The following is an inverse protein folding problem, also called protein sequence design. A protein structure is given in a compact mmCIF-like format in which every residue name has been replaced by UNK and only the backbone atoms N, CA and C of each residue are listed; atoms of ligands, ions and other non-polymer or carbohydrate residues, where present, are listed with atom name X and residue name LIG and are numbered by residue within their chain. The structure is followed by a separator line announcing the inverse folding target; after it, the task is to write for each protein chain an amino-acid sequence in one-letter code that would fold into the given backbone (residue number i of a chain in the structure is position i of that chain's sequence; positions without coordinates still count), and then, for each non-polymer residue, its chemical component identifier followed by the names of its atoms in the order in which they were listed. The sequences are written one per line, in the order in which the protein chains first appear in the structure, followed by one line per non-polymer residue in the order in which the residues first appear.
data_IF_334313957384
#
_entry.id   IF_334313957384
#
_cell.length_a   1.000
_cell.length_b   1.000
_cell.length_c   1.000
_cell.angle_alpha   90.00
_cell.angle_beta   90.00
_cell.angle_gamma   90.00
#
_symmetry.space_group_name_H-M   'P 1'
#
loop_
_entity.id
_entity.type
_entity.pdbx_description
1 polymer ?
#
# COMPACT_ATOMS: atom_id res chain seq x y z
N UNK A 1 -31.36 57.19 -37.18
CA UNK A 1 -31.51 56.35 -36.03
C UNK A 1 -32.33 55.12 -36.08
N UNK A 2 -31.50 53.97 -36.08
CA UNK A 2 -32.11 52.51 -35.87
C UNK A 2 -33.49 51.67 -36.29
N UNK A 3 -32.80 51.23 -37.82
CA UNK A 3 -33.53 50.03 -38.26
C UNK A 3 -34.11 49.22 -37.25
N UNK A 4 -35.10 48.64 -37.56
CA UNK A 4 -35.83 47.71 -36.86
C UNK A 4 -36.47 46.35 -37.61
N UNK A 5 -36.00 45.60 -37.18
CA UNK A 5 -35.42 44.16 -38.05
C UNK A 5 -36.62 43.08 -37.36
N UNK A 6 -37.62 42.88 -38.31
CA UNK A 6 -38.46 41.65 -37.69
C UNK A 6 -38.90 41.02 -38.88
N UNK A 7 -38.45 39.28 -39.08
CA UNK A 7 -38.84 38.55 -40.04
C UNK A 7 -38.61 36.96 -39.31
N UNK A 8 -38.98 36.37 -38.50
CA UNK A 8 -40.41 35.22 -39.17
C UNK A 8 -39.70 33.67 -39.41
N UNK A 9 -39.05 32.97 -38.14
CA UNK A 9 -39.32 31.48 -38.25
C UNK A 9 -39.71 30.61 -39.72
N UNK A 10 -39.11 29.81 -40.32
CA UNK A 10 -39.45 28.47 -40.04
C UNK A 10 -38.84 27.11 -39.80
N UNK A 11 -38.99 26.22 -39.12
CA UNK A 11 -38.56 25.36 -38.98
C UNK A 11 -38.12 23.85 -39.50
N UNK A 12 -36.72 23.40 -39.38
CA UNK A 12 -36.60 21.72 -39.80
C UNK A 12 -35.87 20.75 -38.98
N UNK A 13 -36.88 19.75 -38.27
CA UNK A 13 -36.50 18.85 -37.59
C UNK A 13 -34.75 17.99 -38.43
N UNK A 14 -33.97 17.60 -36.91
CA UNK A 14 -33.78 16.63 -37.41
C UNK A 14 -32.56 16.04 -36.18
N UNK A 15 -33.38 14.56 -34.91
CA UNK A 15 -32.86 13.86 -34.50
C UNK A 15 -32.17 14.47 -33.16
N UNK A 16 -32.46 13.51 -31.93
CA UNK A 16 -31.49 13.21 -31.07
C UNK A 16 -30.30 12.31 -31.74
N UNK A 17 -29.01 12.43 -30.85
CA UNK A 17 -27.83 11.60 -30.79
C UNK A 17 -26.95 12.19 -30.64
N UNK A 18 -25.93 11.07 -29.66
CA UNK A 18 -25.77 11.52 -28.42
C UNK A 18 -24.38 12.33 -27.63
N UNK A 19 -24.68 12.00 -26.19
CA UNK A 19 -23.22 12.70 -25.47
C UNK A 19 -22.22 12.37 -26.27
N UNK A 20 -21.65 13.76 -26.92
CA UNK A 20 -20.28 13.81 -26.98
C UNK A 20 -19.05 14.14 -25.59
N UNK A 21 -18.21 13.38 -24.82
CA UNK A 21 -17.56 13.54 -24.14
C UNK A 21 -16.82 14.56 -23.70
N UNK A 22 -17.19 15.09 -22.53
CA UNK A 22 -16.63 16.61 -21.61
C UNK A 22 -15.45 16.34 -21.89
N UNK A 23 -14.32 16.44 -23.07
CA UNK A 23 -12.96 16.44 -22.71
C UNK A 23 -12.64 17.17 -21.67
N UNK A 24 -12.23 17.00 -20.43
CA UNK A 24 -11.32 17.60 -19.30
C UNK A 24 -10.06 18.23 -19.80
N UNK A 25 -10.25 19.44 -20.30
CA UNK A 25 -9.28 20.42 -20.49
C UNK A 25 -8.60 20.50 -19.77
N UNK A 26 -6.92 20.06 -20.61
CA UNK A 26 -5.58 19.36 -19.61
C UNK A 26 -4.83 20.72 -19.37
N UNK A 27 -5.26 21.27 -18.32
CA UNK A 27 -4.57 22.32 -17.43
C UNK A 27 -3.10 22.13 -17.54
N UNK A 28 -2.28 22.62 -18.81
CA UNK A 28 -0.99 22.59 -18.27
C UNK A 28 -0.58 23.80 -16.92
N UNK A 29 -0.47 23.35 -15.97
CA UNK A 29 0.51 24.09 -15.04
C UNK A 29 2.56 24.50 -15.61
N UNK A 30 2.16 26.42 -15.77
CA UNK A 30 3.05 26.49 -16.20
C UNK A 30 4.37 27.16 -14.98
N UNK A 31 3.81 27.48 -13.98
CA UNK A 31 4.32 28.26 -12.85
C UNK A 31 5.32 26.68 -12.20
N UNK A 32 6.14 27.28 -11.97
CA UNK A 32 7.38 25.57 -11.49
C UNK A 32 7.00 26.04 -9.58
N UNK A 33 6.50 26.51 -9.26
CA UNK A 33 5.95 26.45 -7.76
C UNK A 33 5.34 25.97 -7.93
N UNK A 34 3.85 25.87 -8.45
CA UNK A 34 2.34 25.29 -8.76
C UNK A 34 2.98 24.00 -9.18
N UNK A 35 3.85 23.71 -10.37
CA UNK A 35 4.35 22.25 -10.37
C UNK A 35 4.76 21.67 -9.33
N UNK A 36 5.38 22.05 -8.71
CA UNK A 36 6.01 21.48 -7.50
C UNK A 36 5.20 20.89 -6.27
N UNK A 37 4.27 21.94 -6.36
CA UNK A 37 3.01 22.01 -4.88
C UNK A 37 2.08 20.88 -5.75
N UNK A 38 1.78 20.55 -7.02
CA UNK A 38 1.40 19.67 -7.63
C UNK A 38 1.59 18.40 -7.29
N UNK A 39 2.78 18.47 -7.68
CA UNK A 39 3.81 17.05 -7.96
C UNK A 39 3.85 16.82 -6.52
N UNK A 40 4.15 17.47 -5.28
CA UNK A 40 3.95 16.90 -3.58
C UNK A 40 2.82 16.60 -3.17
N UNK A 41 1.42 17.64 -4.22
CA UNK A 41 0.01 16.76 -3.61
C UNK A 41 0.04 15.58 -4.05
N UNK A 42 0.58 15.17 -5.76
CA UNK A 42 0.39 13.88 -6.44
C UNK A 42 1.23 12.60 -5.35
N UNK A 43 2.03 13.51 -4.93
CA UNK A 43 2.89 12.27 -4.41
C UNK A 43 2.17 11.99 -2.99
N UNK A 44 1.69 12.57 -2.18
CA UNK A 44 0.88 12.45 -1.26
C UNK A 44 0.06 11.82 -1.40
N UNK A 45 -0.52 11.68 -2.21
CA UNK A 45 -2.07 11.38 -2.18
C UNK A 45 -1.74 10.17 -2.79
N UNK A 46 -0.83 9.70 -3.79
CA UNK A 46 -0.09 8.37 -3.99
C UNK A 46 0.06 7.16 -2.97
N UNK A 47 0.74 8.09 -1.68
CA UNK A 47 1.28 7.87 -0.20
C UNK A 47 0.13 7.57 0.36
N UNK A 48 -1.02 8.40 -0.04
CA UNK A 48 -2.16 8.19 0.83
C UNK A 48 -3.08 7.63 0.53
N UNK A 49 -2.93 7.03 -0.71
CA UNK A 49 -4.25 5.84 -1.24
C UNK A 49 -3.57 4.46 -1.34
N UNK A 50 -2.46 4.58 -1.27
CA UNK A 50 -1.60 3.44 -0.41
C UNK A 50 -1.95 3.16 1.36
N UNK A 51 -3.17 3.68 1.63
CA UNK A 51 -3.01 2.79 2.55
C UNK A 51 -2.96 1.24 2.72
N UNK A 52 -1.65 0.95 3.30
CA UNK A 52 -0.60 -0.09 2.65
C UNK A 52 -1.91 -1.25 3.43
N UNK A 53 -2.48 -1.89 2.74
CA UNK A 53 -3.26 -3.13 2.66
C UNK A 53 -3.18 -4.03 3.45
N UNK A 54 -1.92 -4.14 4.28
CA UNK A 54 -1.29 -4.81 5.33
C UNK A 54 -2.08 -5.07 6.48
N UNK A 55 -2.50 -3.68 6.76
CA UNK A 55 -3.33 -4.32 8.21
C UNK A 55 -4.68 -4.83 8.13
N UNK A 56 -4.95 -4.80 6.95
CA UNK A 56 -6.20 -5.81 6.30
C UNK A 56 -5.80 -7.08 6.12
N UNK A 57 -4.81 -7.40 5.74
CA UNK A 57 -4.19 -8.87 5.53
C UNK A 57 -4.26 -9.51 7.19
N UNK A 58 -4.15 -8.71 8.36
CA UNK A 58 -4.05 -9.57 9.54
C UNK A 58 -5.05 -9.82 9.76
N UNK A 59 -5.44 -11.18 10.29
CA UNK A 59 -6.83 -11.78 10.83
C UNK A 59 -6.30 -12.25 11.73
N UNK A 60 -6.82 -11.87 13.09
CA UNK A 60 -7.11 -12.08 14.60
C UNK A 60 -7.91 -13.65 14.69
N UNK A 61 -8.83 -14.15 13.55
CA UNK A 61 -8.98 -15.90 14.58
C UNK A 61 -7.95 -16.68 13.56
N UNK A 62 -7.37 -16.49 12.76
CA UNK A 62 -6.42 -17.36 12.19
C UNK A 62 -4.84 -17.21 13.61
N UNK A 63 -4.40 -15.68 13.79
CA UNK A 63 -3.19 -15.66 14.93
C UNK A 63 -3.77 -16.11 16.02
N UNK A 64 -5.12 -16.01 16.50
CA UNK A 64 -5.34 -17.00 17.97
C UNK A 64 -4.87 -18.55 17.89
N UNK A 65 -5.32 -18.89 16.85
CA UNK A 65 -4.78 -20.34 16.66
C UNK A 65 -3.51 -21.00 17.01
N UNK A 66 -2.38 -19.89 16.75
CA UNK A 66 -1.05 -19.69 16.98
C UNK A 66 -0.80 -19.63 18.12
N UNK A 67 0.02 -20.34 19.27
CA UNK A 67 0.29 -20.22 21.12
C UNK A 67 1.15 -19.27 20.95
N UNK A 68 2.11 -18.73 20.22
CA UNK A 68 2.85 -17.32 20.12
C UNK A 68 2.26 -16.28 19.50
N UNK A 69 1.06 -15.96 19.28
CA UNK A 69 0.11 -15.17 18.91
C UNK A 69 0.19 -13.87 19.42
N UNK A 70 0.66 -13.91 20.41
CA UNK A 70 0.19 -12.06 21.08
C UNK A 70 2.11 -11.68 20.68
N UNK A 71 2.98 -12.34 20.26
CA UNK A 71 4.41 -11.86 19.93
C UNK A 71 4.20 -11.75 18.35
N UNK A 72 3.67 -12.78 17.86
CA UNK A 72 3.62 -12.50 16.42
C UNK A 72 2.82 -11.35 16.12
N UNK A 73 1.38 -11.10 16.97
CA UNK A 73 0.84 -9.97 16.62
C UNK A 73 1.44 -8.50 16.63
N UNK A 74 1.94 -8.53 17.78
CA UNK A 74 2.98 -7.32 17.99
C UNK A 74 3.87 -7.56 16.76
N UNK A 75 4.69 -7.62 16.28
CA UNK A 75 5.52 -8.06 15.07
C UNK A 75 5.02 -7.25 14.04
N UNK A 76 3.95 -8.21 13.54
CA UNK A 76 2.78 -7.40 12.60
C UNK A 76 2.44 -6.16 12.82
N UNK A 77 1.82 -5.54 14.07
CA UNK A 77 2.00 -4.25 14.70
C UNK A 77 2.97 -3.32 14.43
N UNK A 78 4.14 -3.95 14.24
CA UNK A 78 4.93 -3.43 14.21
C UNK A 78 5.85 -3.26 12.66
N UNK A 79 5.04 -3.39 12.25
CA UNK A 79 5.39 -3.39 10.51
C UNK A 79 6.74 -4.30 10.41
N UNK A 80 6.97 -5.68 10.92
CA UNK A 80 8.12 -6.00 10.82
C UNK A 80 8.09 -6.89 9.15
N UNK A 81 7.38 -7.82 9.26
CA UNK A 81 7.01 -8.64 7.86
C UNK A 81 6.85 -8.13 6.80
N UNK A 82 6.18 -6.59 7.05
CA UNK A 82 6.20 -5.64 5.60
C UNK A 82 7.71 -5.14 5.39
N UNK A 83 8.37 -5.06 6.43
CA UNK A 83 10.14 -4.48 6.26
C UNK A 83 10.82 -5.79 5.51
N UNK A 84 10.48 -6.77 6.15
CA UNK A 84 11.52 -7.85 5.83
C UNK A 84 11.06 -8.14 4.22
N UNK A 85 9.79 -8.01 3.93
CA UNK A 85 9.30 -8.25 2.29
C UNK A 85 10.40 -7.28 1.83
N UNK A 86 10.06 -6.04 2.07
CA UNK A 86 10.74 -4.68 1.44
C UNK A 86 12.11 -5.17 1.19
N UNK A 87 12.87 -5.45 2.15
CA UNK A 87 14.25 -6.05 2.18
C UNK A 87 14.40 -7.35 0.90
N UNK A 88 13.55 -8.36 1.27
CA UNK A 88 13.67 -9.32 -0.09
C UNK A 88 13.09 -9.18 -1.17
N UNK A 89 12.63 -8.02 -1.37
CA UNK A 89 12.26 -7.83 -2.66
C UNK A 89 13.58 -7.52 -3.67
N UNK A 90 14.36 -6.39 -2.59
CA UNK A 90 15.20 -5.91 -3.07
C UNK A 90 17.03 -6.62 -3.10
N UNK A 91 16.75 -7.80 -2.46
CA UNK A 91 17.92 -8.56 -2.16
C UNK A 91 17.63 -10.26 -2.23
N UNK A 92 18.52 -11.32 -2.97
CA UNK A 92 18.12 -12.09 -2.16
C UNK A 92 18.16 -12.69 -1.60
N UNK A 93 17.63 -13.82 -0.89
CA UNK A 93 17.54 -14.20 0.31
C UNK A 93 18.42 -15.25 0.07
N UNK A 94 19.57 -15.54 1.53
CA UNK A 94 19.92 -16.30 1.52
C UNK A 94 20.39 -17.36 2.41
N UNK A 95 19.16 -18.09 3.13
CA UNK A 95 18.40 -18.63 3.49
C UNK A 95 18.93 -18.76 5.46
N UNK A 96 19.11 -17.94 5.83
CA UNK A 96 19.48 -17.09 6.87
C UNK A 96 18.65 -16.34 7.89
N UNK A 97 18.83 -15.98 9.04
CA UNK A 97 18.12 -14.93 9.65
C UNK A 97 18.80 -13.66 9.26
N UNK A 98 19.39 -13.14 8.38
CA UNK A 98 20.00 -11.98 8.70
C UNK A 98 19.11 -10.64 8.47
N UNK A 99 18.52 -10.62 7.68
CA UNK A 99 17.52 -9.27 7.29
C UNK A 99 16.61 -9.50 8.91
N UNK A 100 16.22 -10.49 9.42
CA UNK A 100 15.31 -10.55 10.51
C UNK A 100 16.01 -9.92 11.49
N UNK A 101 17.16 -10.34 11.64
CA UNK A 101 17.80 -9.82 12.83
C UNK A 101 18.39 -8.33 12.65
N UNK A 102 18.67 -8.14 11.05
CA UNK A 102 18.62 -6.64 11.44
C UNK A 102 17.73 -5.43 11.42
N UNK A 103 16.53 -6.08 10.67
CA UNK A 103 15.55 -5.34 11.18
C UNK A 103 14.74 -5.27 12.89
N UNK A 104 14.50 -6.46 13.37
CA UNK A 104 14.80 -7.00 14.89
C UNK A 104 15.65 -5.78 15.76
N UNK A 105 17.29 -5.66 15.45
CA UNK A 105 17.96 -4.52 15.70
C UNK A 105 17.44 -3.17 15.78
N UNK A 106 17.03 -3.26 14.69
CA UNK A 106 16.49 -1.12 14.09
C UNK A 106 15.22 -1.46 14.85
N UNK A 107 14.27 -2.07 15.38
CA UNK A 107 13.12 -1.81 16.07
C UNK A 107 13.36 -1.64 17.32
N UNK A 108 15.02 -2.38 18.12
CA UNK A 108 15.12 -1.64 19.43
C UNK A 108 14.60 -3.15 20.03
N UNK A 109 14.78 -3.75 19.58
CA UNK A 109 14.59 -4.98 20.51
C UNK A 109 16.47 -5.70 21.33
N UNK A 110 15.88 -6.17 22.26
CA UNK A 110 17.11 -6.60 22.82
C UNK A 110 18.11 -7.66 22.89
N UNK A 111 18.72 -7.86 22.75
CA UNK A 111 19.56 -9.43 22.26
C UNK A 111 18.71 -10.70 22.72
N UNK A 112 18.28 -10.50 23.75
CA UNK A 112 17.15 -11.79 24.42
C UNK A 112 16.05 -12.04 24.08
N UNK A 113 15.61 -10.87 23.62
CA UNK A 113 14.45 -10.92 22.66
C UNK A 113 14.44 -11.40 20.91
N UNK A 114 15.47 -11.21 20.37
CA UNK A 114 15.47 -11.30 19.08
C UNK A 114 15.91 -12.83 19.42
N UNK A 115 16.47 -13.12 20.36
CA UNK A 115 16.21 -14.38 20.55
C UNK A 115 15.49 -15.66 20.22
N UNK A 116 14.74 -14.52 21.33
CA UNK A 116 13.03 -15.63 21.30
C UNK A 116 12.16 -15.62 20.24
N UNK A 117 12.37 -14.48 19.65
CA UNK A 117 12.07 -14.04 18.36
C UNK A 117 11.89 -14.67 17.59
N UNK A 118 13.22 -15.50 17.48
CA UNK A 118 14.13 -16.17 16.14
C UNK A 118 13.61 -17.64 16.63
N UNK A 119 13.19 -17.95 17.96
CA UNK A 119 13.22 -19.30 18.01
C UNK A 119 11.41 -19.31 17.77
N UNK A 120 10.89 -18.62 18.57
CA UNK A 120 9.37 -18.40 17.77
C UNK A 120 9.09 -19.00 16.75
N UNK A 121 10.42 -18.08 15.48
CA UNK A 121 9.82 -18.71 13.92
C UNK A 121 10.37 -19.97 13.75
N UNK A 122 11.09 -19.97 13.94
CA UNK A 122 11.52 -21.64 14.10
C UNK A 122 10.56 -22.54 14.44
N UNK A 123 9.95 -22.18 15.02
CA UNK A 123 8.84 -23.14 15.95
C UNK A 123 7.55 -23.26 14.79
N UNK A 124 7.23 -21.60 14.20
CA UNK A 124 6.44 -22.06 13.36
C UNK A 124 6.76 -22.29 11.61
N UNK A 125 8.16 -22.86 11.65
CA UNK A 125 8.52 -23.50 10.59
C UNK A 125 9.28 -22.38 9.73
N UNK A 126 9.64 -20.78 10.24
CA UNK A 126 10.46 -20.21 9.40
C UNK A 126 11.82 -20.60 9.94
N UNK A 127 12.48 -20.98 8.90
CA UNK A 127 13.80 -21.72 9.00
C UNK A 127 15.15 -20.33 7.87
N UNK A 128 13.97 -19.22 7.49
CA UNK A 128 15.14 -18.31 6.93
C UNK A 128 14.06 -17.02 6.99
N UNK A 129 14.55 -16.12 6.36
CA UNK A 129 13.95 -14.70 6.00
C UNK A 129 12.74 -14.95 5.18
N UNK A 130 13.14 -15.98 4.11
CA UNK A 130 11.82 -16.59 3.25
C UNK A 130 10.57 -17.02 3.97
N UNK A 131 10.96 -18.01 4.17
CA UNK A 131 10.04 -18.52 5.04
C UNK A 131 9.51 -18.26 6.51
N UNK A 132 9.89 -17.10 6.52
CA UNK A 132 8.91 -16.43 7.85
C UNK A 132 8.13 -15.76 7.25
N UNK A 133 8.14 -15.36 6.03
CA UNK A 133 6.70 -14.79 5.17
C UNK A 133 6.13 -15.55 4.66
N UNK A 134 6.58 -16.65 4.34
CA UNK A 134 5.58 -17.76 3.41
C UNK A 134 5.03 -18.69 4.50
N UNK A 135 5.33 -19.19 5.72
CA UNK A 135 5.04 -20.24 6.86
C UNK A 135 4.64 -18.95 8.33
N UNK A 136 5.52 -18.08 8.55
CA UNK A 136 4.94 -17.58 9.70
C UNK A 136 3.69 -16.46 9.79
N UNK A 137 3.97 -15.45 8.58
CA UNK A 137 3.02 -14.25 8.37
C UNK A 137 1.79 -14.77 7.57
N UNK A 138 1.77 -15.78 6.81
CA UNK A 138 0.55 -16.95 6.35
C UNK A 138 -0.73 -17.33 7.26
N UNK A 139 -0.36 -17.81 8.58
CA UNK A 139 -0.57 -17.86 9.62
C UNK A 139 -1.68 -16.53 10.56
N UNK A 140 -0.84 -15.24 10.48
CA UNK A 140 -1.48 -14.54 10.65
C UNK A 140 -2.44 -13.83 8.98
N UNK A 141 -2.35 -14.24 8.15
CA UNK A 141 -2.66 -13.44 6.87
C UNK A 141 -4.33 -14.37 6.71
N UNK A 142 -5.43 -13.40 6.75
CA UNK A 142 -7.01 -13.78 6.21
C UNK A 142 -7.41 -14.30 4.64
N UNK A 143 -7.44 -15.10 4.20
CA UNK A 143 -7.79 -15.29 3.06
C UNK A 143 -9.32 -14.70 2.58
#
# INVERSE_FOLDING_TARGET
MSQGNTKRTSKKEKRREPKEQSTAEIKVLKDKKLIKEEVKARLVSGLQTAALDYDFLFNEEKASLNKDCELLSLLFHRMFFYRLNEKLSGLTCDHTFRLSKQILIQMQFSRGKINEIIEVFRKNGGLCDCEILYKVESQLIGK
#
